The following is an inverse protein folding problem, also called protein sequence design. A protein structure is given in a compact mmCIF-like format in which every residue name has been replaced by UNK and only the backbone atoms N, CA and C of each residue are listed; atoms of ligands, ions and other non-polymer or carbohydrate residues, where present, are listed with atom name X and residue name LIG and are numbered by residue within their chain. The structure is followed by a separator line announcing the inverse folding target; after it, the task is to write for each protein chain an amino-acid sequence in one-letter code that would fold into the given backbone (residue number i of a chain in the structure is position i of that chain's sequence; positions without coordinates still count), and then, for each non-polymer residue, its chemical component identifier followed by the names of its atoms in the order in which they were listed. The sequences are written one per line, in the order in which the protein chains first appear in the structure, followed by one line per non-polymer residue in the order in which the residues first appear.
data_IF_567716635895
#
_entry.id   IF_567716635895
#
_cell.length_a   1.000
_cell.length_b   1.000
_cell.length_c   1.000
_cell.angle_alpha   90.00
_cell.angle_beta   90.00
_cell.angle_gamma   90.00
#
_symmetry.space_group_name_H-M   'P 1'
#
loop_
_entity.id
_entity.type
_entity.pdbx_description
1 polymer ?
#
# COMPACT_ATOMS: atom_id res chain seq x y z
N UNK A 1 39.69 -3.04 -16.89
CA UNK A 1 38.56 -2.60 -18.25
C UNK A 1 36.99 -2.84 -17.72
N UNK A 2 36.56 -1.82 -17.88
CA UNK A 2 35.01 -1.81 -17.57
C UNK A 2 34.41 -2.07 -18.52
N UNK A 3 33.69 -3.18 -18.45
CA UNK A 3 32.77 -4.14 -19.45
C UNK A 3 31.32 -3.18 -18.69
N UNK A 4 30.86 -2.46 -19.53
CA UNK A 4 29.96 -2.02 -19.77
C UNK A 4 28.81 -3.06 -20.30
N UNK A 5 27.64 -3.68 -19.50
CA UNK A 5 26.92 -4.65 -19.52
C UNK A 5 26.44 -4.09 -21.19
N UNK A 6 26.12 -4.68 -22.22
CA UNK A 6 24.91 -4.41 -23.39
C UNK A 6 23.88 -3.61 -22.89
N UNK A 7 23.09 -2.81 -23.94
CA UNK A 7 21.74 -2.33 -23.59
C UNK A 7 21.13 -3.01 -23.40
N UNK A 8 20.08 -3.22 -22.75
CA UNK A 8 18.82 -3.93 -22.79
C UNK A 8 18.12 -3.75 -23.81
N UNK A 9 17.56 -4.63 -24.96
CA UNK A 9 16.70 -4.35 -25.53
C UNK A 9 15.23 -4.34 -24.76
N UNK A 10 14.22 -3.09 -25.27
CA UNK A 10 13.03 -2.91 -24.62
C UNK A 10 12.10 -4.22 -25.04
N UNK A 11 11.66 -4.43 -24.07
CA UNK A 11 10.38 -5.83 -24.71
C UNK A 11 9.34 -5.34 -25.45
N UNK A 12 9.10 -6.60 -26.50
CA UNK A 12 7.78 -5.63 -27.19
C UNK A 12 6.67 -6.30 -25.93
N UNK A 13 5.82 -4.74 -26.42
CA UNK A 13 4.25 -4.63 -25.35
C UNK A 13 3.94 -5.89 -24.79
N UNK A 14 3.39 -6.87 -25.81
CA UNK A 14 2.93 -7.95 -25.19
C UNK A 14 3.53 -9.15 -24.52
N UNK A 15 4.89 -9.16 -24.22
CA UNK A 15 5.75 -9.51 -23.82
C UNK A 15 5.88 -8.48 -22.24
N UNK A 16 5.61 -7.65 -22.59
CA UNK A 16 6.20 -6.70 -21.28
C UNK A 16 4.80 -6.82 -20.72
N UNK A 17 3.36 -7.11 -21.05
CA UNK A 17 2.37 -7.02 -20.73
C UNK A 17 2.29 -7.75 -19.70
N UNK A 18 2.57 -9.15 -20.34
CA UNK A 18 2.30 -10.73 -19.94
C UNK A 18 3.33 -10.44 -18.68
N UNK A 19 4.58 -10.31 -18.56
CA UNK A 19 5.78 -10.29 -17.83
C UNK A 19 4.79 -9.26 -16.16
N UNK A 20 4.71 -8.26 -16.63
CA UNK A 20 3.74 -7.28 -15.60
C UNK A 20 2.55 -8.02 -14.58
N UNK A 21 1.86 -8.29 -15.66
CA UNK A 21 0.92 -9.11 -15.26
C UNK A 21 1.10 -10.25 -14.74
N UNK A 22 2.14 -11.43 -15.21
CA UNK A 22 2.44 -12.66 -14.29
C UNK A 22 3.83 -12.57 -13.55
N UNK A 23 4.03 -11.19 -12.88
CA UNK A 23 5.09 -11.14 -12.32
C UNK A 23 5.28 -9.85 -10.91
N UNK A 24 3.60 -10.61 -10.21
CA UNK A 24 3.40 -9.56 -9.11
C UNK A 24 4.22 -9.43 -7.95
N UNK A 25 3.86 -8.78 -7.45
CA UNK A 25 4.54 -8.61 -6.17
C UNK A 25 4.00 -9.78 -5.15
N UNK A 26 4.57 -10.47 -4.38
CA UNK A 26 3.81 -11.13 -3.18
C UNK A 26 2.61 -11.00 -2.34
N UNK A 27 2.63 -9.77 -2.18
CA UNK A 27 1.54 -8.84 -1.86
C UNK A 27 0.22 -8.94 -2.97
N UNK A 28 0.40 -8.60 -4.12
CA UNK A 28 -0.39 -8.27 -5.57
C UNK A 28 -0.65 -9.89 -5.55
N UNK A 29 -0.10 -11.06 -5.69
CA UNK A 29 -0.23 -12.15 -6.26
C UNK A 29 -1.28 -12.79 -4.69
N UNK A 30 -0.98 -13.04 -3.54
CA UNK A 30 -2.08 -13.26 -2.28
C UNK A 30 -3.32 -12.64 -2.04
N UNK A 31 -3.02 -11.36 -2.82
CA UNK A 31 -4.29 -10.19 -2.53
C UNK A 31 -5.29 -10.98 -3.39
N UNK A 32 -4.88 -11.34 -4.54
CA UNK A 32 -5.37 -11.55 -5.87
C UNK A 32 -5.97 -10.32 -6.59
N UNK A 33 -4.86 -9.40 -6.37
CA UNK A 33 -4.88 -8.04 -7.53
C UNK A 33 -4.76 -8.69 -8.69
N UNK A 34 -5.88 -8.27 -9.92
CA UNK A 34 -5.83 -8.73 -11.16
C UNK A 34 -5.45 -7.32 -12.30
N UNK A 35 -4.65 -7.73 -12.89
CA UNK A 35 -4.21 -6.74 -14.23
C UNK A 35 -5.96 -7.21 -15.53
N UNK A 36 -6.81 -5.84 -15.30
CA UNK A 36 -7.49 -6.16 -16.16
C UNK A 36 -7.73 -5.60 -17.92
N UNK A 37 -6.77 -4.61 -17.92
CA UNK A 37 -6.19 -4.31 -18.96
C UNK A 37 -5.10 -3.11 -19.10
N UNK A 38 -4.46 -3.33 -19.46
CA UNK A 38 -3.01 -2.13 -19.95
C UNK A 38 -2.97 -1.60 -21.82
N UNK A 39 -2.33 -0.22 -21.43
CA UNK A 39 -2.02 0.04 -22.45
C UNK A 39 -0.21 0.64 -22.18
N UNK A 40 0.39 1.10 -23.30
CA UNK A 40 1.78 2.31 -22.66
C UNK A 40 1.92 3.21 -21.57
N UNK A 41 2.10 2.72 -20.76
CA UNK A 41 2.18 4.21 -19.26
C UNK A 41 0.26 3.98 -18.63
N UNK A 42 -0.15 2.59 -18.99
CA UNK A 42 -1.51 2.76 -18.31
C UNK A 42 -1.97 1.85 -18.00
N UNK A 43 -2.77 1.30 -16.87
CA UNK A 43 -3.05 -0.05 -16.35
C UNK A 43 -4.34 0.07 -15.59
N UNK A 44 -5.31 -0.99 -15.78
CA UNK A 44 -6.03 -0.98 -15.35
C UNK A 44 -6.37 -2.51 -14.52
N UNK A 45 -6.32 -2.35 -12.72
CA UNK A 45 -6.37 -3.47 -12.01
C UNK A 45 -7.81 -3.69 -10.88
N UNK A 46 -7.84 -4.94 -11.00
CA UNK A 46 -9.00 -5.29 -9.69
C UNK A 46 -8.65 -5.59 -8.91
N UNK A 47 -9.15 -5.49 -7.65
CA UNK A 47 -9.16 -6.45 -6.42
C UNK A 47 -9.99 -6.81 -5.60
N UNK A 48 -10.90 -8.13 -5.47
CA UNK A 48 -11.83 -8.87 -4.90
C UNK A 48 -12.06 -8.38 -3.66
N UNK A 49 -13.39 -7.90 -3.19
CA UNK A 49 -13.57 -8.13 -1.76
C UNK A 49 -13.59 -9.37 -0.98
N UNK A 50 -12.87 -9.04 -0.12
CA UNK A 50 -12.42 -10.18 1.11
C UNK A 50 -12.94 -9.65 2.25
N UNK A 51 -13.47 -10.89 3.04
CA UNK A 51 -13.41 -10.54 4.57
C UNK A 51 -11.93 -10.41 5.60
N UNK A 52 -11.25 -10.56 5.56
CA UNK A 52 -9.48 -10.00 5.61
C UNK A 52 -8.79 -9.52 5.27
N UNK A 53 -9.64 -8.48 4.31
CA UNK A 53 -9.10 -7.20 3.95
C UNK A 53 -10.03 -5.89 4.80
N UNK A 54 -11.12 -6.32 5.38
CA UNK A 54 -12.36 -5.92 6.23
C UNK A 54 -10.95 -4.76 7.49
N UNK A 55 -11.49 -2.87 7.30
CA UNK A 55 -10.68 -2.13 8.67
C UNK A 55 -11.62 -2.02 9.28
N UNK A 56 -13.28 -2.47 9.59
CA UNK A 56 -13.98 -2.55 10.54
C UNK A 56 -15.24 -3.51 10.64
N UNK A 57 -15.05 -4.62 11.31
CA UNK A 57 -16.13 -5.65 11.28
C UNK A 57 -17.77 -5.12 11.56
N UNK A 58 -17.71 -3.85 12.28
CA UNK A 58 -19.29 -3.65 12.50
C UNK A 58 -19.71 -2.65 10.98
N UNK A 59 -19.17 -2.54 10.06
CA UNK A 59 -19.49 -1.81 8.69
C UNK A 59 -19.22 -2.47 7.84
N UNK A 60 -18.32 -3.57 7.57
CA UNK A 60 -17.47 -4.56 6.51
C UNK A 60 -17.18 -3.59 5.71
N UNK A 61 -16.47 -2.73 5.97
CA UNK A 61 -16.02 -1.45 4.91
C UNK A 61 -14.22 -2.06 4.96
N UNK A 62 -13.70 -2.15 3.79
CA UNK A 62 -12.39 -2.50 3.44
C UNK A 62 -11.75 -1.35 4.07
N UNK A 63 -10.16 -2.06 4.90
CA UNK A 63 -9.51 -1.20 5.04
C UNK A 63 -8.82 0.28 4.46
N UNK A 64 -8.10 1.28 4.65
CA UNK A 64 -7.52 2.26 3.50
C UNK A 64 -6.31 1.45 3.05
N UNK A 65 -5.53 1.52 3.89
CA UNK A 65 -4.58 0.45 3.96
C UNK A 65 -4.06 -0.52 2.78
N UNK A 66 -5.51 -1.28 2.21
CA UNK A 66 -5.52 -2.24 1.09
C UNK A 66 -6.37 -1.50 -0.05
N UNK A 67 -6.51 -0.40 -0.01
CA UNK A 67 -6.58 0.58 -0.97
C UNK A 67 -5.29 1.33 -1.30
N UNK A 68 -4.52 1.99 -0.06
CA UNK A 68 -3.19 2.36 -0.45
C UNK A 68 -2.06 1.32 -1.08
N UNK A 69 -2.06 -0.15 -0.20
CA UNK A 69 -1.10 -0.86 -1.44
C UNK A 69 -1.25 -1.55 -2.84
N UNK A 70 -2.67 -1.25 -2.92
CA UNK A 70 -3.46 -1.22 -4.35
C UNK A 70 -3.35 -0.25 -5.35
N UNK A 71 -3.21 0.72 -4.91
CA UNK A 71 -2.63 2.30 -5.39
C UNK A 71 -1.56 2.02 -5.96
N UNK A 72 -0.34 1.73 -4.92
CA UNK A 72 1.15 1.38 -5.10
C UNK A 72 1.38 0.76 -5.98
N UNK A 73 0.84 -0.71 -5.96
CA UNK A 73 1.27 -1.38 -6.78
C UNK A 73 0.82 -1.56 -8.26
N UNK A 74 -0.70 -1.12 -8.45
CA UNK A 74 -1.18 -0.18 -9.75
C UNK A 74 -0.32 1.00 -10.30
N UNK A 75 0.35 1.57 -9.52
CA UNK A 75 1.19 2.87 -9.98
C UNK A 75 2.63 2.47 -10.41
N UNK A 76 2.85 1.22 -9.62
CA UNK A 76 4.50 0.78 -10.01
C UNK A 76 4.24 -0.03 -11.67
N UNK A 77 3.10 -0.74 -11.32
CA UNK A 77 2.87 -1.50 -12.61
C UNK A 77 2.94 -0.45 -13.90
N UNK A 78 2.24 0.44 -13.86
CA UNK A 78 2.22 1.55 -15.28
C UNK A 78 3.24 2.48 -14.90
N UNK A 79 4.31 2.62 -13.99
CA UNK A 79 6.01 2.80 -14.39
C UNK A 79 6.44 1.69 -15.09
N UNK A 80 6.33 0.47 -15.11
CA UNK A 80 6.96 -0.49 -15.44
C UNK A 80 6.40 0.17 -16.88
N UNK A 81 5.56 -0.31 -17.38
CA UNK A 81 4.56 0.17 -18.66
C UNK A 81 5.68 1.04 -19.49
N UNK A 82 5.70 2.33 -18.42
CA UNK A 82 6.05 3.47 -19.06
C UNK A 82 7.61 2.87 -19.61
N UNK A 83 8.36 2.54 -18.70
CA UNK A 83 10.05 2.11 -18.44
C UNK A 83 10.26 1.02 -19.73
N UNK A 84 9.41 0.51 -20.30
CA UNK A 84 9.43 -1.07 -20.96
C UNK A 84 10.45 -2.10 -20.46
N UNK A 85 10.03 -1.77 -18.79
CA UNK A 85 10.33 -3.17 -18.28
C UNK A 85 11.72 -3.43 -17.58
N UNK A 86 12.60 -2.36 -18.32
CA UNK A 86 13.88 -2.26 -17.84
C UNK A 86 14.95 -1.91 -17.10
N UNK A 87 14.22 -1.61 -16.24
CA UNK A 87 14.70 -0.56 -15.13
C UNK A 87 14.33 -0.75 -13.41
N UNK A 88 15.01 -0.97 -12.85
CA UNK A 88 14.46 -0.67 -11.19
C UNK A 88 13.48 0.36 -10.70
N UNK A 89 12.16 0.18 -10.28
CA UNK A 89 11.74 1.23 -9.57
C UNK A 89 11.61 1.26 -7.90
N UNK A 90 11.55 2.65 -7.36
CA UNK A 90 11.00 2.18 -5.84
C UNK A 90 10.29 3.49 -5.59
N UNK A 91 9.10 2.96 -4.72
CA UNK A 91 8.47 4.58 -4.64
C UNK A 91 8.75 5.73 -3.79
N UNK A 92 9.17 6.94 -3.75
CA UNK A 92 9.20 8.04 -3.59
C UNK A 92 8.47 8.80 -2.38
N UNK A 93 7.57 9.02 -2.57
CA UNK A 93 6.16 9.02 -2.21
C UNK A 93 4.82 8.75 -2.87
N UNK A 94 3.71 8.78 -2.02
CA UNK A 94 2.37 8.39 -2.29
C UNK A 94 1.19 8.82 -1.37
N UNK A 95 0.84 9.79 -2.13
CA UNK A 95 -0.33 10.42 -1.57
C UNK A 95 -1.65 10.12 -2.03
N UNK A 96 -2.51 9.83 -1.36
CA UNK A 96 -4.01 9.14 -1.25
C UNK A 96 -5.07 10.37 -0.40
N UNK A 97 -5.96 10.32 -1.24
CA UNK A 97 -7.00 11.39 -0.87
C UNK A 97 -8.01 10.42 -0.78
N UNK A 98 -9.02 10.26 0.24
CA UNK A 98 -9.72 9.11 0.63
C UNK A 98 -11.20 9.73 0.07
N UNK A 99 -12.58 9.81 -0.73
CA UNK A 99 -13.54 10.31 -0.87
C UNK A 99 -14.82 9.75 -0.30
N UNK A 100 -14.54 8.56 -0.40
CA UNK A 100 -15.99 7.72 0.10
C UNK A 100 -15.61 6.37 0.77
N UNK A 101 -16.19 5.58 1.73
CA UNK A 101 -15.93 4.38 1.58
C UNK A 101 -16.36 3.62 0.64
N UNK A 102 -15.63 2.61 0.88
CA UNK A 102 -15.52 1.27 -0.66
C UNK A 102 -16.88 0.92 0.15
N UNK A 103 -17.68 0.07 -0.67
CA UNK A 103 -19.58 -0.47 -0.55
C UNK A 103 -18.56 -2.01 0.05
N UNK A 104 -19.22 -2.35 0.94
CA UNK A 104 -18.98 -3.94 1.66
C UNK A 104 -19.67 -4.99 0.24
N UNK A 105 -18.98 -5.93 -0.23
CA UNK A 105 -18.83 -6.59 -1.31
C UNK A 105 -18.68 -6.60 -2.09
N UNK A 106 -18.65 -5.23 -3.06
CA UNK A 106 -18.03 -5.31 -4.00
C UNK A 106 -16.25 -5.04 -4.16
N UNK A 107 -16.11 -5.35 -5.22
CA UNK A 107 -15.00 -5.07 -5.94
C UNK A 107 -14.31 -4.06 -5.94
N UNK A 108 -12.72 -3.71 -5.34
CA UNK A 108 -11.81 -2.14 -5.80
C UNK A 108 -11.58 -2.02 -7.17
N UNK A 109 -11.32 -1.14 -7.61
CA UNK A 109 -10.92 -1.01 -8.91
C UNK A 109 -9.73 0.22 -9.19
N UNK A 110 -9.07 0.04 -9.67
CA UNK A 110 -8.02 1.02 -9.88
C UNK A 110 -7.62 1.24 -11.40
N UNK A 111 -7.30 2.48 -11.37
CA UNK A 111 -6.79 3.01 -12.97
C UNK A 111 -5.70 3.86 -12.55
N UNK A 112 -4.95 3.74 -13.22
CA UNK A 112 -3.37 4.62 -13.21
C UNK A 112 -2.79 4.68 -14.06
N UNK A 113 -2.50 6.23 -14.21
CA UNK A 113 -1.77 6.84 -15.99
C UNK A 113 -0.27 7.21 -15.18
N UNK A 114 0.74 6.77 -15.61
CA UNK A 114 2.31 6.79 -15.31
C UNK A 114 2.05 8.32 -16.56
N UNK A 115 2.21 9.52 -16.23
CA UNK A 115 1.83 10.85 -17.32
C UNK A 115 3.28 11.44 -17.60
N UNK A 116 3.89 10.97 -16.70
CA UNK A 116 5.34 11.90 -17.07
C UNK A 116 6.50 10.81 -16.83
N UNK A 117 7.48 10.36 -17.61
CA UNK A 117 8.67 10.02 -17.24
C UNK A 117 10.08 11.03 -17.41
N UNK A 118 10.72 11.33 -16.44
CA UNK A 118 12.17 11.99 -16.54
C UNK A 118 13.58 11.08 -16.81
N UNK A 119 14.27 11.76 -16.81
CA UNK A 119 15.60 10.45 -16.75
C UNK A 119 15.67 9.60 -15.43
N UNK A 120 15.24 10.14 -14.00
CA UNK A 120 15.33 9.47 -12.93
C UNK A 120 14.01 9.17 -12.26
N UNK A 121 12.93 9.96 -12.51
CA UNK A 121 11.57 9.71 -11.73
C UNK A 121 10.67 9.99 -13.07
N UNK A 122 9.49 8.96 -12.10
CA UNK A 122 7.98 8.70 -12.94
C UNK A 122 7.08 9.41 -12.42
N UNK A 123 6.37 10.18 -12.77
CA UNK A 123 5.14 10.99 -11.89
C UNK A 123 3.94 10.22 -12.39
N UNK A 124 3.11 9.57 -11.68
CA UNK A 124 1.54 8.78 -11.29
C UNK A 124 0.66 9.31 -10.78
N UNK A 125 -0.57 9.15 -11.60
CA UNK A 125 -1.66 9.67 -10.70
C UNK A 125 -2.81 8.21 -11.06
N UNK A 126 -3.59 8.24 -9.86
CA UNK A 126 -4.42 6.76 -9.92
C UNK A 126 -5.75 7.15 -9.12
N UNK A 127 -6.38 6.18 -9.39
CA UNK A 127 -7.88 6.87 -9.26
C UNK A 127 -8.67 4.82 -8.63
N UNK A 128 -8.76 5.34 -7.28
CA UNK A 128 -9.21 3.73 -6.63
C UNK A 128 -11.17 3.56 -6.87
N UNK A 129 -11.73 2.93 -7.28
CA UNK A 129 -13.26 3.46 -7.60
C UNK A 129 -14.12 1.77 -7.71
N UNK A 130 -15.18 1.12 -7.50
CA UNK A 130 -16.35 0.51 -7.88
C UNK A 130 -16.93 0.23 -8.67
N UNK A 131 -17.87 1.04 -9.14
CA UNK A 131 -18.58 1.20 -10.51
C UNK A 131 -18.39 2.21 -11.82
N UNK A 132 -17.70 3.34 -10.61
CA UNK A 132 -17.37 4.16 -11.79
C UNK A 132 -16.34 5.20 -11.98
N UNK A 133 -15.51 5.41 -11.96
CA UNK A 133 -14.06 6.50 -12.00
C UNK A 133 -14.61 7.96 -11.59
N UNK A 134 -15.74 7.94 -11.95
CA UNK A 134 -16.55 9.34 -11.51
C UNK A 134 -16.71 9.60 -10.27
N UNK A 135 -16.91 8.44 -9.60
CA UNK A 135 -17.10 8.50 -8.01
C UNK A 135 -16.33 7.61 -7.45
N UNK A 136 -14.81 8.26 -7.41
CA UNK A 136 -13.59 7.50 -6.34
C UNK A 136 -13.99 7.22 -5.36
N UNK A 137 -13.80 5.89 -4.39
CA UNK A 137 -13.70 5.50 -3.79
C UNK A 137 -12.00 6.17 -3.00
N UNK A 138 -11.06 6.80 -3.65
CA UNK A 138 -9.61 7.59 -3.49
C UNK A 138 -9.03 7.88 -4.74
N UNK A 139 -8.17 8.72 -4.44
CA UNK A 139 -6.99 9.14 -5.67
C UNK A 139 -6.41 9.34 -4.96
N UNK A 140 -5.10 8.81 -5.88
CA UNK A 140 -3.75 9.22 -5.43
C UNK A 140 -2.65 9.42 -6.29
N UNK A 141 -1.46 10.47 -6.05
CA UNK A 141 -0.51 10.64 -6.80
C UNK A 141 0.84 10.09 -6.36
N UNK A 142 1.58 9.57 -6.63
CA UNK A 142 3.00 9.27 -6.59
C UNK A 142 4.03 9.68 -7.70
N UNK A 143 5.45 9.85 -7.20
CA UNK A 143 6.47 9.62 -7.73
C UNK A 143 7.26 8.26 -7.42
N UNK A 144 8.17 7.83 -8.29
CA UNK A 144 8.99 6.94 -8.39
C UNK A 144 10.35 6.97 -9.06
N UNK A 145 11.18 7.01 -8.16
CA UNK A 145 12.48 6.48 -8.40
C UNK A 145 12.78 5.73 -9.67
N UNK A 146 13.04 6.18 -10.96
CA UNK A 146 13.74 5.08 -11.84
C UNK A 146 15.38 4.62 -11.66
N UNK A 147 15.84 3.78 -11.24
CA UNK A 147 16.90 3.29 -11.37
C UNK A 147 17.86 3.10 -12.27
N UNK A 148 18.82 3.44 -12.02
CA UNK A 148 20.30 3.28 -13.01
C UNK A 148 20.78 1.73 -13.58
N UNK A 149 20.31 1.08 -12.12
CA UNK A 149 20.42 -0.42 -12.65
C UNK A 149 19.14 -0.93 -13.41
N UNK A 150 19.60 -1.96 -14.57
CA UNK A 150 18.71 -2.58 -15.69
C UNK A 150 18.09 -3.37 -14.81
N UNK A 151 17.01 -3.85 -14.42
CA UNK A 151 16.29 -5.18 -14.32
C UNK A 151 15.77 -5.38 -15.16
N UNK A 152 15.67 -6.98 -15.63
CA UNK A 152 14.72 -7.30 -16.77
C UNK A 152 13.25 -7.86 -15.70
N UNK A 153 12.55 -7.49 -16.00
CA UNK A 153 11.11 -7.90 -15.80
C UNK A 153 10.94 -8.86 -15.64
N UNK A 154 11.87 -10.08 -16.47
CA UNK A 154 11.50 -11.31 -16.83
C UNK A 154 12.27 -12.01 -15.79
N UNK A 155 13.07 -11.32 -15.21
CA UNK A 155 13.79 -12.47 -13.82
C UNK A 155 12.76 -12.13 -12.91
N UNK A 156 11.76 -11.57 -12.84
CA UNK A 156 10.97 -11.63 -11.32
C UNK A 156 10.67 -13.15 -11.35
N UNK A 157 10.21 -13.53 -10.46
CA UNK A 157 9.28 -15.08 -10.28
C UNK A 157 7.48 -14.41 -10.98
N UNK A 158 7.18 -15.97 -11.45
CA UNK A 158 6.06 -16.17 -12.37
C UNK A 158 5.05 -16.58 -10.74
N UNK A 159 3.83 -16.33 -11.54
CA UNK A 159 2.85 -16.25 -10.21
C UNK A 159 3.13 -17.98 -10.11
N UNK A 160 3.05 -19.18 -11.13
CA UNK A 160 3.71 -20.78 -10.83
C UNK A 160 4.81 -21.12 -10.04
N UNK A 161 5.49 -19.94 -9.98
CA UNK A 161 6.76 -19.96 -8.87
C UNK A 161 6.28 -19.36 -7.26
N UNK A 162 5.41 -18.78 -7.39
CA UNK A 162 4.78 -18.32 -5.89
C UNK A 162 4.18 -19.77 -5.30
N UNK A 163 3.59 -20.79 -6.13
CA UNK A 163 2.89 -21.68 -5.44
C UNK A 163 1.42 -21.31 -5.52
N UNK A 164 0.41 -22.24 -4.60
CA UNK A 164 -0.80 -21.84 -4.26
C UNK A 164 -0.70 -20.69 -3.05
N UNK A 165 -1.35 -19.65 -3.64
CA UNK A 165 -1.38 -18.35 -2.53
C UNK A 165 -1.92 -19.43 -1.37
N UNK A 166 -0.96 -19.15 0.14
CA UNK A 166 -1.85 -19.31 1.08
C UNK A 166 -3.14 -18.87 1.19
N UNK A 167 -4.18 -19.78 2.13
CA UNK A 167 -5.69 -19.51 2.53
C UNK A 167 -5.09 -17.93 3.34
N UNK A 168 -6.43 -17.05 2.63
CA UNK A 168 -6.18 -16.16 3.39
C UNK A 168 -7.25 -15.91 5.02
N UNK A 169 -6.47 -16.86 5.75
CA UNK A 169 -7.43 -17.10 6.85
C UNK A 169 -7.50 -16.05 8.13
N UNK A 170 -8.47 -15.87 8.24
CA UNK A 170 -8.40 -15.05 9.79
C UNK A 170 -7.12 -15.07 10.83
N UNK A 171 -6.22 -14.45 11.10
CA UNK A 171 -5.35 -14.51 12.30
C UNK A 171 -5.76 -15.71 13.80
N UNK A 172 -5.13 -16.51 13.97
CA UNK A 172 -5.61 -17.80 15.02
C UNK A 172 -6.39 -16.87 15.88
N UNK A 173 -5.88 -15.48 16.49
CA UNK A 173 -6.43 -14.70 17.43
C UNK A 173 -7.08 -13.30 17.20
N UNK A 174 -7.86 -13.19 16.91
CA UNK A 174 -8.72 -11.67 16.89
C UNK A 174 -8.54 -10.65 17.97
N UNK A 175 -8.06 -11.35 19.25
CA UNK A 175 -8.59 -10.66 20.65
C UNK A 175 -7.53 -9.05 20.63
N UNK A 176 -8.04 -8.36 21.24
CA UNK A 176 -7.08 -7.08 21.47
C UNK A 176 -8.03 -5.89 20.62
N UNK A 177 -6.75 -5.30 20.39
CA UNK A 177 -7.11 -3.75 19.86
C UNK A 177 -7.24 -4.26 18.73
N UNK A 178 -7.12 -5.04 17.80
CA UNK A 178 -7.23 -5.26 16.13
C UNK A 178 -8.35 -6.45 16.11
N UNK A 179 -8.87 -6.89 17.34
CA UNK A 179 -10.44 -7.69 17.05
C UNK A 179 -11.39 -7.13 16.14
N UNK A 180 -11.69 -5.97 16.11
CA UNK A 180 -12.43 -5.36 14.81
C UNK A 180 -11.30 -5.21 13.41
N UNK A 181 -10.42 -5.53 13.07
CA UNK A 181 -9.89 -5.29 11.70
C UNK A 181 -9.19 -6.33 11.42
N UNK A 182 -9.97 -6.90 10.90
CA UNK A 182 -9.25 -7.92 10.30
C UNK A 182 -7.83 -7.57 9.07
N UNK A 183 -8.07 -6.54 8.44
CA UNK A 183 -6.80 -6.20 8.21
C UNK A 183 -5.63 -5.95 8.63
N UNK A 184 -5.54 -5.60 9.89
CA UNK A 184 -4.45 -5.52 10.77
C UNK A 184 -4.03 -6.74 11.07
N UNK A 185 -5.17 -7.33 11.64
CA UNK A 185 -4.69 -9.15 11.98
C UNK A 185 -4.17 -9.70 11.19
N UNK A 186 -4.15 -9.69 9.22
CA UNK A 186 -3.82 -10.48 8.18
C UNK A 186 -2.50 -10.05 8.09
N UNK A 187 -2.08 -8.61 8.54
CA UNK A 187 -0.78 -8.01 8.50
C UNK A 187 0.14 -8.29 9.76
N UNK A 188 -0.47 -9.55 10.77
CA UNK A 188 0.03 -9.43 11.84
C UNK A 188 0.88 -8.71 12.89
N UNK A 189 -0.30 -7.30 13.14
CA UNK A 189 0.12 -5.83 13.56
C UNK A 189 -0.30 -6.58 15.11
N UNK A 190 0.72 -6.13 15.58
CA UNK A 190 0.78 -6.32 17.49
C UNK A 190 1.25 -5.28 18.20
N UNK A 191 1.03 -5.00 19.30
CA UNK A 191 1.45 -4.03 20.21
C UNK A 191 2.83 -4.15 20.99
N UNK A 192 3.67 -3.14 20.93
CA UNK A 192 4.76 -3.45 21.09
C UNK A 192 4.88 -2.47 22.39
N UNK A 193 6.21 -2.25 23.10
CA UNK A 193 6.64 -1.86 24.08
C UNK A 193 6.30 -0.05 23.82
N UNK A 194 6.26 0.56 24.58
CA UNK A 194 6.19 2.15 24.75
C UNK A 194 5.04 2.18 23.60
N UNK A 195 3.83 2.34 23.44
CA UNK A 195 2.76 2.79 22.49
C UNK A 195 2.78 2.58 21.25
N UNK A 196 4.21 1.52 20.65
CA UNK A 196 4.75 1.11 19.11
C UNK A 196 3.71 -0.10 18.72
N UNK A 197 4.13 0.29 17.46
CA UNK A 197 2.96 -1.51 17.18
C UNK A 197 3.99 -2.04 15.74
N UNK A 198 4.21 -3.15 16.14
CA UNK A 198 4.61 -4.16 15.51
C UNK A 198 4.45 -4.78 14.40
N UNK A 199 4.81 -4.56 13.29
CA UNK A 199 4.66 -5.55 11.86
C UNK A 199 5.33 -6.49 11.47
N UNK A 200 5.26 -7.85 12.44
CA UNK A 200 6.36 -8.86 11.92
C UNK A 200 6.74 -9.06 10.48
N UNK A 201 8.16 -9.41 10.00
CA UNK A 201 8.26 -9.60 8.47
C UNK A 201 7.42 -10.98 8.16
N UNK A 202 6.96 -11.06 6.88
CA UNK A 202 6.08 -12.39 6.21
C UNK A 202 6.68 -12.33 5.11
N UNK A 203 6.50 -13.70 4.24
CA UNK A 203 6.95 -13.27 3.15
C UNK A 203 5.68 -12.79 2.08
N UNK A 204 4.41 -12.81 2.39
CA UNK A 204 3.26 -12.45 1.76
C UNK A 204 3.29 -11.07 1.62
N UNK A 205 4.26 -10.04 2.43
CA UNK A 205 4.07 -9.07 2.41
C UNK A 205 5.73 -8.08 1.33
N UNK A 206 6.09 -8.98 0.49
CA UNK A 206 6.98 -8.82 -0.24
C UNK A 206 6.74 -8.11 -1.43
N UNK A 207 7.75 -6.84 -1.41
CA UNK A 207 7.05 -6.08 -2.95
C UNK A 207 7.69 -6.72 -4.19
N UNK A 208 8.94 -6.99 -3.87
CA UNK A 208 10.26 -7.43 -4.61
C UNK A 208 10.87 -8.42 -4.43
N UNK A 209 10.79 -9.91 -4.82
CA UNK A 209 10.87 -10.74 -4.36
C UNK A 209 12.69 -10.97 -4.73
N UNK A 210 12.96 -10.13 -6.02
CA UNK A 210 14.19 -10.46 -6.06
C UNK A 210 15.32 -9.72 -4.93
N UNK A 211 15.02 -8.59 -4.64
CA UNK A 211 15.61 -7.95 -3.27
C UNK A 211 14.89 -7.92 -2.27
N UNK A 212 14.73 -9.08 -1.08
CA UNK A 212 13.28 -9.27 -0.14
C UNK A 212 13.22 -8.08 0.70
N UNK A 213 12.19 -7.41 0.04
CA UNK A 213 12.10 -5.92 0.23
C UNK A 213 10.36 -5.54 0.87
N UNK A 214 10.29 -5.67 1.86
CA UNK A 214 8.76 -4.76 1.75
C UNK A 214 8.00 -3.99 1.11
N UNK A 215 6.51 -4.32 0.70
CA UNK A 215 5.89 -3.37 -0.25
C UNK A 215 5.85 -2.34 0.05
N UNK A 216 5.67 -1.26 -0.47
CA UNK A 216 5.69 -0.01 0.31
C UNK A 216 4.58 0.43 0.51
N UNK A 217 3.62 -0.04 -0.25
CA UNK A 217 1.60 0.02 -0.07
C UNK A 217 1.67 -0.19 1.19
N UNK A 218 2.20 -1.73 1.65
CA UNK A 218 2.08 -2.43 2.66
C UNK A 218 2.69 -1.84 4.16
N UNK A 219 3.62 -0.96 3.67
CA UNK A 219 4.66 -0.21 4.69
C UNK A 219 3.03 0.81 4.90
N UNK A 220 2.98 1.74 3.51
CA UNK A 220 1.84 2.88 4.12
C UNK A 220 0.62 2.41 4.86
N UNK A 221 0.12 1.07 4.64
CA UNK A 221 -0.86 0.63 5.07
C UNK A 221 -0.64 0.20 6.49
N UNK A 222 0.96 -0.14 7.21
CA UNK A 222 1.18 -0.51 8.38
C UNK A 222 1.47 0.93 9.07
N UNK A 223 1.67 2.37 8.57
CA UNK A 223 1.83 3.94 8.87
C UNK A 223 -0.03 4.24 9.33
N UNK A 224 -0.63 3.97 8.26
CA UNK A 224 -2.00 4.36 8.37
C UNK A 224 -2.57 3.70 9.87
N UNK A 225 -2.65 2.21 9.87
CA UNK A 225 -2.72 1.75 10.83
C UNK A 225 -2.82 2.10 12.10
N UNK A 226 -1.18 2.48 12.38
CA UNK A 226 -0.50 2.78 13.42
C UNK A 226 -1.13 4.14 14.13
N UNK A 227 -1.38 4.74 13.09
CA UNK A 227 -2.43 6.20 13.13
C UNK A 227 -3.44 6.31 13.85
N UNK A 228 -4.32 5.13 12.79
CA UNK A 228 -5.90 4.81 13.42
C UNK A 228 -5.73 4.18 15.02
N UNK A 229 -4.76 3.50 15.20
CA UNK A 229 -4.78 2.91 16.64
C UNK A 229 -4.37 3.81 17.25
N UNK A 230 -3.16 5.18 17.43
CA UNK A 230 -2.77 5.73 18.43
C UNK A 230 -4.02 6.90 18.50
N UNK A 231 -4.68 7.55 17.24
CA UNK A 231 -5.89 8.35 17.36
C UNK A 231 -6.54 7.80 18.49
N UNK A 232 -6.81 6.38 18.45
CA UNK A 232 -8.01 5.79 19.07
C UNK A 232 -7.43 5.91 20.16
N UNK A 233 -6.67 5.36 20.50
CA UNK A 233 -5.91 5.42 22.14
C UNK A 233 -6.12 7.06 22.73
N UNK A 234 -5.53 8.23 22.23
CA UNK A 234 -5.57 9.61 22.69
C UNK A 234 -7.67 9.53 22.81
N UNK A 235 -8.02 9.16 21.85
CA UNK A 235 -9.56 10.09 22.00
C UNK A 235 -10.21 9.29 22.75
N UNK A 236 -10.04 7.73 23.36
CA UNK A 236 -10.79 6.66 23.63
C UNK A 236 -11.60 5.90 22.46
N UNK A 237 -11.80 4.57 22.97
CA UNK A 237 -12.25 3.72 22.25
C UNK A 237 -13.86 3.58 21.25
N UNK A 238 -14.42 4.83 21.41
CA UNK A 238 -15.54 5.22 21.34
C UNK A 238 -15.94 5.87 19.44
N UNK A 239 -14.62 6.12 19.12
CA UNK A 239 -14.45 6.98 18.12
C UNK A 239 -13.34 6.30 16.90
N UNK A 240 -13.79 5.48 15.11
CA UNK A 240 -13.25 4.92 14.79
C UNK A 240 -12.70 6.36 13.34
N UNK A 241 -11.77 6.52 13.59
CA UNK A 241 -11.28 7.67 12.91
C UNK A 241 -11.48 7.03 11.03
N UNK A 242 -11.88 8.15 10.62
CA UNK A 242 -11.82 7.81 9.07
C UNK A 242 -11.08 8.76 8.58
N UNK A 243 -9.83 7.87 7.33
CA UNK A 243 -9.07 8.87 6.89
C UNK A 243 -9.56 9.87 5.50
N UNK A 244 -8.98 10.95 5.53
CA UNK A 244 -9.59 11.85 4.74
C UNK A 244 -8.52 11.78 3.79
N UNK A 245 -6.79 11.55 3.75
CA UNK A 245 -5.99 11.93 3.28
C UNK A 245 -4.37 11.20 4.71
N UNK A 246 -3.75 10.60 3.50
CA UNK A 246 -2.19 10.01 3.75
C UNK A 246 -1.18 10.48 2.71
N UNK A 247 -0.44 11.20 3.13
CA UNK A 247 0.95 11.08 2.41
C UNK A 247 2.02 10.64 2.98
N UNK A 248 2.94 9.57 2.43
CA UNK A 248 3.76 8.39 3.03
C UNK A 248 5.03 8.85 2.34
N UNK A 249 5.94 9.09 2.71
CA UNK A 249 7.35 9.53 1.77
C UNK A 249 8.11 8.04 2.17
N UNK A 250 8.77 7.57 1.57
CA UNK A 250 9.42 6.30 1.44
C UNK A 250 11.42 6.96 1.48
N UNK A 251 11.99 6.58 2.70
CA UNK A 251 13.21 7.02 3.04
C UNK A 251 14.24 5.97 2.24
N UNK A 252 14.02 4.81 2.92
CA UNK A 252 14.51 3.56 2.69
C UNK A 252 14.07 2.70 2.32
N UNK A 253 14.69 1.71 1.80
CA UNK A 253 13.83 -0.15 1.51
C UNK A 253 13.85 -0.52 2.82
N UNK A 254 12.49 -1.06 3.09
CA UNK A 254 12.26 -1.49 3.87
C UNK A 254 12.73 -3.67 3.77
N UNK A 255 13.55 -3.66 4.44
CA UNK A 255 14.00 -5.23 4.49
C UNK A 255 13.54 -5.98 4.86
N UNK A 256 13.88 -7.41 4.94
CA UNK A 256 12.82 -8.49 5.69
C UNK A 256 12.91 -8.95 6.57
N UNK A 257 12.63 -8.24 7.67
CA UNK A 257 13.01 -7.69 9.06
C UNK A 257 11.25 -7.03 9.79
N UNK A 258 11.47 -7.37 10.67
CA UNK A 258 10.05 -6.61 11.47
C UNK A 258 10.45 -5.33 11.45
N UNK A 259 9.07 -4.16 11.39
CA UNK A 259 9.11 -3.37 10.96
C UNK A 259 8.38 -2.70 12.58
N UNK A 260 8.67 -1.44 12.82
CA UNK A 260 7.92 -0.71 14.21
C UNK A 260 7.16 0.88 13.64
N UNK A 261 6.42 0.94 14.07
CA UNK A 261 5.69 2.09 13.76
C UNK A 261 5.27 2.89 15.32
N UNK A 262 5.97 4.49 15.39
CA UNK A 262 4.66 5.39 16.29
C UNK A 262 4.05 5.95 15.69
N UNK A 263 3.35 6.95 16.24
CA UNK A 263 2.77 8.23 15.44
C UNK A 263 2.10 9.06 16.85
N UNK A 264 2.18 10.31 16.47
CA UNK A 264 2.35 11.71 17.07
C UNK A 264 0.72 12.48 16.54
N UNK A 265 -0.23 12.53 17.60
CA UNK A 265 -1.56 13.98 17.04
C UNK A 265 -0.55 15.12 17.05
N UNK A 266 -0.41 15.82 15.64
CA UNK A 266 0.04 17.11 15.52
C UNK A 266 -1.46 18.22 16.13
N UNK A 267 -2.40 17.82 15.82
CA UNK A 267 -3.16 18.67 16.00
C UNK A 267 -4.43 18.08 16.31
N UNK A 268 -5.49 18.03 16.91
CA UNK A 268 -6.82 17.55 17.47
C UNK A 268 -7.59 18.84 17.90
N UNK A 269 -8.39 19.01 16.54
CA UNK A 269 -9.59 19.14 16.84
C UNK A 269 -11.35 19.11 16.79
N UNK A 270 -12.43 19.53 17.05
CA UNK A 270 -13.18 18.69 17.26
C UNK A 270 -14.02 17.82 16.50
N UNK A 271 -13.43 18.10 15.03
CA UNK A 271 -13.85 16.95 13.96
C UNK A 271 -12.48 16.73 13.47
N UNK A 272 -11.74 17.15 12.94
CA UNK A 272 -10.50 16.90 12.45
C UNK A 272 -9.12 16.37 13.40
N UNK A 273 -8.83 15.48 13.18
CA UNK A 273 -7.49 15.12 13.49
C UNK A 273 -6.06 14.96 12.42
N UNK A 274 -5.14 15.87 12.61
CA UNK A 274 -4.07 15.85 11.96
C UNK A 274 -2.71 15.10 12.64
N UNK A 275 -1.92 13.98 12.03
CA UNK A 275 -1.26 13.07 13.31
C UNK A 275 0.14 13.02 11.79
N UNK A 276 1.53 12.79 12.53
CA UNK A 276 2.30 12.24 11.63
C UNK A 276 2.80 10.95 12.62
N UNK A 277 3.39 10.29 11.54
CA UNK A 277 3.53 8.42 11.50
C UNK A 277 4.88 8.10 11.24
N UNK A 278 6.08 7.16 11.77
CA UNK A 278 7.02 6.91 11.37
C UNK A 278 7.31 5.01 11.56
N UNK A 279 7.61 4.84 10.27
CA UNK A 279 8.59 3.19 10.10
C UNK A 279 9.61 2.66 10.66
N UNK A 280 10.43 2.30 11.24
CA UNK A 280 11.83 1.96 11.35
C UNK A 280 11.98 0.56 11.47
N UNK A 281 13.12 -0.55 11.30
CA UNK A 281 13.58 -1.86 11.69
C UNK A 281 14.30 -1.68 12.83
N UNK A 282 16.02 -1.57 12.22
CA UNK A 282 16.99 -1.66 13.76
C UNK A 282 16.37 -0.33 14.01
N UNK A 283 16.90 0.48 14.00
CA UNK A 283 16.92 2.18 14.44
C UNK A 283 16.07 3.02 14.29
N UNK A 284 15.50 3.64 15.31
CA UNK A 284 14.37 4.78 15.21
C UNK A 284 15.09 5.67 14.88
N UNK A 285 16.18 6.35 14.74
CA UNK A 285 16.33 7.31 14.20
C UNK A 285 16.80 6.87 12.78
N UNK A 286 16.51 6.40 11.93
CA UNK A 286 16.80 5.93 11.17
C UNK A 286 15.31 5.47 10.09
N UNK A 287 14.15 6.00 10.35
CA UNK A 287 13.06 5.69 9.87
C UNK A 287 13.24 5.19 8.14
N UNK A 288 12.38 4.03 7.71
CA UNK A 288 12.43 3.87 6.73
C UNK A 288 11.02 4.58 5.35
N UNK A 289 10.44 4.58 6.68
CA UNK A 289 9.03 5.34 6.16
C UNK A 289 8.39 6.30 7.10
N UNK A 290 7.71 7.95 6.41
CA UNK A 290 7.37 8.77 7.31
C UNK A 290 6.40 8.75 6.59
N UNK A 291 4.88 8.95 7.56
CA UNK A 291 3.61 9.27 6.97
C UNK A 291 3.11 10.49 7.42
N UNK A 292 2.16 11.66 6.95
CA UNK A 292 1.53 12.53 7.44
C UNK A 292 -0.12 12.94 7.03
N UNK A 293 -1.15 12.60 7.57
CA UNK A 293 -2.40 12.74 7.13
C UNK A 293 -3.54 12.98 8.27
N UNK A 294 -4.30 13.08 8.18
CA UNK A 294 -5.98 13.61 8.20
C UNK A 294 -6.90 12.78 8.14
N UNK A 295 -7.42 12.24 10.01
CA UNK A 295 -8.69 11.66 10.56
C UNK A 295 -10.14 12.93 10.66
N UNK A 296 -11.27 12.19 9.71
CA UNK A 296 -12.41 12.70 10.63
C UNK A 296 -12.69 11.49 11.58
N UNK A 297 -12.91 12.72 12.94
CA UNK A 297 -13.81 11.82 13.64
C UNK A 297 -15.27 11.94 13.97
N UNK A 298 -15.59 10.66 14.05
CA UNK A 298 -17.18 10.76 14.25
C UNK A 298 -17.49 11.23 15.97
N UNK A 299 -18.54 12.43 15.85
CA UNK A 299 -19.08 12.73 17.19
C UNK A 299 -20.38 11.93 17.90
N UNK A 300 -20.14 11.19 18.42
CA UNK A 300 -21.43 10.26 19.51
C UNK A 300 -22.48 10.85 19.42
N UNK A 301 -23.45 10.96 19.43
CA UNK A 301 -24.84 11.67 19.85
C UNK A 301 -24.54 12.23 21.16
N UNK A 302 -23.65 12.25 22.14
CA UNK A 302 -23.15 12.75 23.10
C UNK A 302 -23.13 13.84 23.12
N UNK A 303 -22.22 14.28 21.97
CA UNK A 303 -21.38 15.48 21.83
C UNK A 303 -22.41 17.06 21.37
N UNK A 304 -23.50 16.31 21.26
CA UNK A 304 -24.79 17.46 20.71
C UNK A 304 -25.43 18.24 21.99
N UNK A 305 -25.30 17.98 23.33
CA UNK A 305 -25.71 18.69 24.43
C UNK A 305 -24.94 20.38 24.82
#
# INVERSE_FOLDING_TARGET
MSTTPPPLTPLPFDDLLRAVGSRRSSYGYISGLALDRAAPGEVWTSLPYRPAFVGDTGTGVIHGGVVTAMLDETCGMAVQLALDGTRSIATLDLRIDYQKPATPGLAIRAHSVCYRVTRSIAFVRATAYQESEDEPVATATACFMAGANRTNMLTRPTEDEFGTPPALDPPDDPAGLFANSPFACWLGIRDHDDGTLVMPFSPRIVGNPILPAIHGGITGAFLETTAIVGVARELGASATPKPIGLTVNYLRSGRALDTYASVSIVKQGMRIVAFEAQAWQDDRSKPIASAFGHFMLRRTASDEE
#
